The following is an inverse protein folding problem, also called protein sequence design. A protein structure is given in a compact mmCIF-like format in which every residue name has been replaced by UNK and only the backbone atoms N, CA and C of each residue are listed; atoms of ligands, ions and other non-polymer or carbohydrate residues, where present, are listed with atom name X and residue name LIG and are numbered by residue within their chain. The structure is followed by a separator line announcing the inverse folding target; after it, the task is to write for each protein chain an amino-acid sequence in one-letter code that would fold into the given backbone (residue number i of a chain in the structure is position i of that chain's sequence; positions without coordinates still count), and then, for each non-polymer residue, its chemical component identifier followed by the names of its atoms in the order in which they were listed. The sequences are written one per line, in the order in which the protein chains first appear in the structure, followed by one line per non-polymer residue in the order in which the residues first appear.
data_IF_146522306042
#
_entry.id   IF_146522306042
#
_cell.length_a   1.000
_cell.length_b   1.000
_cell.length_c   1.000
_cell.angle_alpha   90.00
_cell.angle_beta   90.00
_cell.angle_gamma   90.00
#
_symmetry.space_group_name_H-M   'P 1'
#
loop_
_entity.id
_entity.type
_entity.pdbx_description
1 polymer ?
#
# COMPACT_ATOMS: atom_id res chain seq x y z
N UNK A 1 -7.12 20.11 9.74
CA UNK A 1 -6.91 18.83 9.85
C UNK A 1 -5.57 17.98 9.34
N UNK A 2 -4.63 17.58 9.90
CA UNK A 2 -3.28 16.94 9.29
C UNK A 2 -3.90 15.94 8.88
N UNK A 3 -3.94 15.46 7.10
CA UNK A 3 -3.78 14.54 6.90
C UNK A 3 -2.46 13.94 6.59
N UNK A 4 -2.34 12.71 7.59
CA UNK A 4 -0.62 11.45 7.36
C UNK A 4 -1.11 10.60 6.95
N UNK A 5 -0.79 9.79 6.32
CA UNK A 5 -0.32 8.48 6.01
C UNK A 5 0.91 7.96 5.76
N UNK A 6 1.09 6.37 5.53
CA UNK A 6 2.56 5.76 5.38
C UNK A 6 2.48 4.57 3.93
N UNK A 7 3.55 4.73 3.54
CA UNK A 7 3.59 3.24 2.87
C UNK A 7 4.78 2.83 3.53
N UNK A 8 4.50 1.02 3.04
CA UNK A 8 5.59 -0.13 3.32
C UNK A 8 5.83 -0.68 2.30
N UNK A 9 7.13 -1.56 2.27
CA UNK A 9 6.57 -2.60 0.90
C UNK A 9 7.08 -4.08 1.98
N UNK A 10 6.62 -4.88 1.62
CA UNK A 10 7.33 -6.27 2.25
C UNK A 10 8.45 -6.80 2.24
N UNK A 11 9.24 -6.27 1.10
CA UNK A 11 10.26 -7.51 0.64
C UNK A 11 11.28 -6.99 1.41
N UNK A 12 11.77 -8.21 1.92
CA UNK A 12 12.79 -8.32 2.79
C UNK A 12 12.98 -8.34 4.20
N UNK A 13 11.66 -8.39 4.78
CA UNK A 13 11.12 -8.24 5.82
C UNK A 13 10.79 -9.71 6.50
N UNK A 14 10.83 -10.06 7.49
CA UNK A 14 10.06 -10.93 8.04
C UNK A 14 8.97 -10.78 8.74
N UNK A 15 7.99 -11.63 8.79
CA UNK A 15 6.40 -10.57 9.25
C UNK A 15 6.62 -10.81 10.77
N UNK A 16 7.17 -10.95 11.35
CA UNK A 16 6.95 -10.00 12.93
C UNK A 16 7.18 -8.91 12.97
N UNK A 17 8.80 -8.58 11.64
CA UNK A 17 9.30 -6.93 11.98
C UNK A 17 8.09 -6.29 11.30
N UNK A 18 7.35 -6.80 10.06
CA UNK A 18 6.58 -6.09 9.10
C UNK A 18 5.69 -5.65 10.46
N UNK A 19 5.07 -6.27 11.19
CA UNK A 19 4.38 -6.29 11.80
C UNK A 19 4.26 -5.30 13.12
N UNK A 20 5.46 -5.75 13.52
CA UNK A 20 6.07 -4.36 14.53
C UNK A 20 6.37 -2.91 14.16
N UNK A 21 6.93 -2.73 12.95
CA UNK A 21 7.21 -1.80 12.12
C UNK A 21 5.60 -1.27 12.25
N UNK A 22 4.56 -1.79 11.62
CA UNK A 22 3.07 -1.09 11.15
C UNK A 22 2.86 -0.47 12.73
N UNK A 23 2.87 -1.18 13.73
CA UNK A 23 2.26 -1.17 15.67
C UNK A 23 2.95 0.18 15.80
N UNK A 24 4.29 0.22 16.07
CA UNK A 24 5.40 1.11 16.52
C UNK A 24 4.70 2.74 15.56
N UNK A 25 4.17 2.71 14.70
CA UNK A 25 3.49 3.92 14.34
C UNK A 25 1.82 3.56 13.87
N UNK A 26 1.75 2.98 14.87
CA UNK A 26 -0.04 3.41 15.44
C UNK A 26 -1.20 3.04 14.04
N UNK A 27 -0.55 2.32 13.15
CA UNK A 27 -0.91 2.00 11.89
C UNK A 27 -2.51 1.00 12.04
N UNK A 28 -3.97 1.90 11.52
CA UNK A 28 -4.82 0.62 11.78
C UNK A 28 -4.95 0.19 10.66
N UNK A 29 -5.00 0.47 9.46
CA UNK A 29 -5.22 -0.25 8.55
C UNK A 29 -3.83 -0.22 7.64
N UNK A 30 -4.41 -1.35 6.81
CA UNK A 30 -3.16 -1.41 5.28
C UNK A 30 -4.28 -1.18 4.27
N UNK A 31 -4.07 -0.58 3.41
CA UNK A 31 -4.18 -0.24 2.00
C UNK A 31 -3.50 -0.93 0.72
N UNK A 32 -3.97 -2.24 0.13
CA UNK A 32 -3.19 -2.75 -0.91
C UNK A 32 -3.03 -2.36 -1.67
N UNK A 33 -2.43 -1.90 -2.13
CA UNK A 33 -2.03 -1.35 -3.88
C UNK A 33 -1.64 -2.30 -4.94
N UNK A 34 -1.37 -3.62 -4.24
CA UNK A 34 -0.50 -4.44 -5.98
C UNK A 34 -2.29 -5.01 -6.62
N UNK A 35 -1.56 -4.62 -7.88
CA UNK A 35 -2.37 -5.04 -8.77
C UNK A 35 -2.78 -6.49 -8.58
N UNK A 36 -1.84 -7.70 -8.53
CA UNK A 36 -1.84 -9.13 -8.25
C UNK A 36 -1.83 -9.31 -6.28
N UNK A 37 -2.74 -8.73 -5.49
CA UNK A 37 -2.12 -8.94 -3.66
C UNK A 37 -2.46 -10.69 -4.24
N UNK A 38 -3.17 -11.75 -4.56
CA UNK A 38 -2.81 -13.28 -4.58
C UNK A 38 -1.55 -13.58 -4.88
N UNK A 39 -0.83 -12.94 -5.31
CA UNK A 39 0.40 -13.04 -5.80
C UNK A 39 1.82 -13.14 -4.82
N UNK A 40 2.47 -13.60 -4.47
CA UNK A 40 4.12 -12.62 -3.29
C UNK A 40 4.76 -13.81 -3.19
N UNK A 41 6.23 -13.80 -3.12
CA UNK A 41 7.10 -14.69 -3.27
C UNK A 41 6.93 -15.05 -1.78
N UNK A 42 6.89 -15.06 -0.69
CA UNK A 42 6.00 -15.43 0.61
C UNK A 42 4.36 -15.52 0.55
N UNK A 43 4.52 -16.83 0.93
CA UNK A 43 3.03 -16.99 1.14
C UNK A 43 2.18 -16.01 1.79
N UNK A 44 2.53 -15.66 3.42
CA UNK A 44 2.47 -14.84 4.55
C UNK A 44 1.75 -13.40 3.91
N UNK A 45 2.64 -12.80 2.62
CA UNK A 45 2.30 -11.55 2.50
C UNK A 45 1.01 -12.11 1.35
N UNK A 46 0.51 -12.94 0.91
CA UNK A 46 -0.45 -13.14 0.35
C UNK A 46 -1.25 -12.88 0.44
N UNK A 47 -2.72 -12.19 -0.39
CA UNK A 47 -3.83 -12.52 0.16
C UNK A 47 -4.75 -13.76 -0.45
N UNK A 48 -4.83 -14.26 0.55
CA UNK A 48 -5.37 -15.59 0.67
C UNK A 48 -7.19 -15.50 0.05
N UNK A 49 -7.82 -16.34 -0.09
CA UNK A 49 -9.19 -16.94 -0.11
C UNK A 49 -9.74 -16.90 1.70
N UNK A 50 -9.47 -17.19 2.41
CA UNK A 50 -9.69 -17.17 3.73
C UNK A 50 -9.26 -16.10 4.52
N UNK A 51 -10.03 -14.79 5.29
CA UNK A 51 -9.38 -13.79 6.09
C UNK A 51 -8.55 -14.03 7.27
N UNK A 52 -8.55 -15.45 7.45
CA UNK A 52 -7.48 -15.90 8.66
C UNK A 52 -6.33 -15.97 8.66
N UNK A 53 -6.31 -16.45 6.88
CA UNK A 53 -4.84 -16.56 6.47
C UNK A 53 -3.78 -15.31 5.88
N UNK A 54 -2.53 -15.50 4.87
CA UNK A 54 -1.89 -14.53 4.54
C UNK A 54 -1.91 -13.41 5.22
N UNK A 55 -2.17 -12.20 4.40
CA UNK A 55 -1.34 -10.75 4.97
C UNK A 55 -2.60 -11.00 6.05
N UNK A 56 -3.75 -11.05 5.69
CA UNK A 56 -4.94 -10.33 6.36
C UNK A 56 -4.94 -10.94 7.76
N UNK A 57 -4.61 -12.51 7.64
CA UNK A 57 -4.39 -13.05 8.92
C UNK A 57 -2.91 -12.59 9.82
N UNK A 58 -2.44 -12.50 9.75
CA UNK A 58 -1.53 -11.64 9.61
C UNK A 58 -1.47 -10.29 10.44
N UNK A 59 -2.53 -9.32 9.68
CA UNK A 59 -2.31 -8.13 10.33
C UNK A 59 -3.57 -8.33 11.18
N UNK A 60 -4.32 -9.66 11.51
CA UNK A 60 -5.52 -9.26 12.64
C UNK A 60 -4.87 -9.68 13.70
N UNK A 61 -3.68 -10.30 13.42
CA UNK A 61 -2.91 -10.51 14.83
C UNK A 61 -2.47 -9.55 15.74
N UNK A 62 -2.41 -8.11 15.01
CA UNK A 62 -1.45 -6.84 15.76
C UNK A 62 -3.59 -5.86 15.48
N UNK A 63 -4.29 -6.28 15.09
CA UNK A 63 -5.70 -5.35 15.08
C UNK A 63 -5.59 -4.89 14.36
N UNK A 64 -4.81 -5.11 12.91
CA UNK A 64 -4.26 -4.13 11.94
C UNK A 64 -5.56 -4.35 11.12
N UNK A 65 -6.43 -3.79 10.14
CA UNK A 65 -7.37 -3.94 9.20
C UNK A 65 -6.66 -3.65 7.66
N UNK A 66 -7.27 -4.61 6.44
CA UNK A 66 -6.54 -4.85 5.55
C UNK A 66 -7.56 -4.52 4.61
N UNK A 67 -7.59 -3.62 3.45
CA UNK A 67 -8.53 -3.70 2.36
C UNK A 67 -7.71 -3.11 1.21
N UNK A 68 -8.00 -4.22 0.06
CA UNK A 68 -7.78 -4.13 -1.07
C UNK A 68 -7.84 -3.46 -2.29
N UNK A 69 -7.47 -2.68 -2.59
CA UNK A 69 -7.92 -1.66 -3.93
C UNK A 69 -6.95 -1.65 -4.91
N UNK A 70 -7.25 -2.99 -5.70
CA UNK A 70 -6.38 -3.26 -7.07
C UNK A 70 -6.95 -1.80 -8.03
N UNK A 71 -7.47 -1.16 -8.18
CA UNK A 71 -7.93 0.09 -8.88
C UNK A 71 -6.33 0.75 -8.83
N UNK A 72 -6.00 0.74 -7.79
CA UNK A 72 -4.22 1.59 -7.70
C UNK A 72 -3.30 0.69 -8.11
N UNK A 73 -3.52 -0.08 -8.39
CA UNK A 73 -2.40 -1.44 -8.53
C UNK A 73 -1.83 -0.48 -10.30
N UNK A 74 -0.68 -1.18 -10.17
CA UNK A 74 0.24 -0.55 -11.52
C UNK A 74 -0.14 -1.39 -12.91
N UNK A 75 -0.67 -1.09 -13.94
CA UNK A 75 -0.87 -1.96 -14.87
C UNK A 75 0.12 -1.97 -15.63
N UNK A 76 1.38 -0.79 -15.38
CA UNK A 76 2.33 -0.52 -16.19
C UNK A 76 4.10 -1.84 -15.88
N UNK A 77 3.73 -2.45 -15.17
CA UNK A 77 4.85 -2.52 -14.09
C UNK A 77 5.62 -3.30 -15.05
N UNK A 78 5.33 -3.89 -15.84
CA UNK A 78 6.41 -4.68 -17.40
C UNK A 78 6.87 -4.17 -18.11
N UNK A 79 6.38 -2.30 -18.17
CA UNK A 79 7.07 -1.18 -18.95
C UNK A 79 7.83 -0.55 -18.69
N UNK A 80 8.67 -0.33 -19.50
CA UNK A 80 10.11 0.24 -18.98
C UNK A 80 9.59 1.74 -18.73
N UNK A 81 8.64 2.16 -19.18
CA UNK A 81 8.21 3.42 -18.84
C UNK A 81 7.07 3.54 -18.28
N UNK A 82 7.31 2.48 -17.25
CA UNK A 82 5.80 2.92 -16.15
C UNK A 82 5.36 3.62 -15.65
N UNK A 83 6.72 4.05 -14.51
CA UNK A 83 6.66 5.56 -14.04
C UNK A 83 5.70 6.55 -14.37
N UNK A 84 6.28 7.06 -15.97
CA UNK A 84 5.89 8.17 -16.79
C UNK A 84 4.47 8.27 -16.67
N UNK A 85 4.01 6.85 -17.20
CA UNK A 85 2.70 6.16 -17.66
C UNK A 85 1.83 6.21 -16.74
N UNK A 86 2.32 5.91 -15.31
CA UNK A 86 1.40 5.69 -14.11
C UNK A 86 1.02 7.09 -13.57
N UNK A 87 2.17 7.83 -13.96
CA UNK A 87 1.93 9.57 -13.13
C UNK A 87 1.18 10.03 -14.11
N UNK A 88 1.14 9.78 -15.37
CA UNK A 88 -0.18 10.21 -16.30
C UNK A 88 -1.57 9.68 -16.03
N UNK A 89 -1.53 8.48 -15.70
CA UNK A 89 -3.44 7.73 -15.11
C UNK A 89 -3.79 9.03 -13.73
N UNK A 90 -3.00 8.78 -12.99
CA UNK A 90 -3.16 9.43 -11.21
C UNK A 90 -3.30 11.20 -11.87
N UNK A 91 -2.44 11.95 -12.82
CA UNK A 91 -2.86 13.39 -13.27
C UNK A 91 -4.16 13.42 -13.81
N UNK A 92 -4.64 12.20 -15.09
CA UNK A 92 -5.87 12.20 -15.19
C UNK A 92 -7.24 11.79 -14.49
N UNK A 93 -7.09 10.68 -13.71
CA UNK A 93 -7.83 9.85 -12.92
C UNK A 93 -7.83 9.86 -11.49
N UNK A 94 -6.74 10.14 -11.09
CA UNK A 94 -5.81 10.40 -9.71
C UNK A 94 -7.57 10.14 -8.57
N UNK A 95 -8.29 11.40 -8.45
CA UNK A 95 -9.46 11.61 -7.61
C UNK A 95 -10.33 10.88 -7.77
N UNK A 96 -10.36 10.24 -8.94
CA UNK A 96 -11.49 8.52 -8.77
C UNK A 96 -10.70 7.88 -7.89
N UNK A 97 -9.02 7.08 -8.65
CA UNK A 97 -8.72 6.37 -8.30
C UNK A 97 -8.51 6.11 -6.82
N UNK A 98 -8.10 6.97 -5.71
CA UNK A 98 -7.99 7.59 -4.45
C UNK A 98 -9.28 7.94 -3.52
N UNK A 99 -10.43 7.80 -4.07
CA UNK A 99 -11.57 7.81 -3.59
C UNK A 99 -12.29 7.04 -2.63
N UNK A 100 -11.84 6.07 -2.88
CA UNK A 100 -11.70 5.13 -1.57
C UNK A 100 -10.97 5.32 -0.55
N UNK A 101 -10.03 6.08 -0.72
CA UNK A 101 -9.04 6.43 0.74
C UNK A 101 -9.96 7.18 1.45
N UNK A 102 -10.65 8.28 1.54
CA UNK A 102 -11.36 8.93 2.40
C UNK A 102 -12.33 8.31 3.36
N UNK A 103 -12.78 6.80 3.45
CA UNK A 103 -13.50 6.47 4.15
C UNK A 103 -12.58 5.20 4.84
N UNK A 104 -10.89 5.08 4.85
CA UNK A 104 -10.33 4.10 5.39
C UNK A 104 -10.20 4.42 6.77
N UNK A 105 -10.08 4.36 7.63
CA UNK A 105 -9.94 4.03 9.33
C UNK A 105 -7.73 4.93 9.61
N UNK A 106 -8.26 6.13 9.92
CA UNK A 106 -6.91 6.20 9.77
C UNK A 106 -5.97 6.04 11.11
N UNK A 107 -4.67 6.23 11.66
CA UNK A 107 -3.87 6.48 9.99
C UNK A 107 -3.47 5.10 8.96
N UNK A 108 -4.19 5.10 8.16
CA UNK A 108 -3.62 3.70 7.32
C UNK A 108 -2.04 3.69 6.26
N UNK A 109 -1.63 2.76 6.00
CA UNK A 109 -0.17 2.63 4.74
C UNK A 109 -0.64 1.95 3.96
N UNK A 110 -0.05 2.52 2.76
CA UNK A 110 -0.37 2.31 1.35
C UNK A 110 0.95 0.14 1.73
N UNK A 111 0.98 -0.39 0.59
CA UNK A 111 1.68 -1.89 1.02
C UNK A 111 1.61 -1.97 -0.29
N UNK A 112 2.66 -2.54 -0.98
CA UNK A 112 3.07 -3.02 -2.27
C UNK A 112 4.64 -4.13 -1.72
N UNK A 113 5.22 -4.60 -3.00
CA UNK A 113 6.31 -5.58 -2.53
C UNK A 113 7.56 -5.12 -2.53
N UNK A 114 7.77 -3.56 -3.21
CA UNK A 114 9.25 -3.51 -3.14
C UNK A 114 9.56 -2.71 -2.30
N UNK A 115 10.65 -3.06 -1.30
CA UNK A 115 11.11 -2.37 -0.26
C UNK A 115 11.70 -0.81 -0.52
N UNK A 116 12.05 -0.66 -1.32
CA UNK A 116 12.58 0.98 -1.36
C UNK A 116 10.94 1.58 -2.33
N UNK A 117 10.84 2.72 -1.80
CA UNK A 117 9.60 3.53 -2.05
C UNK A 117 10.09 3.80 -3.79
N UNK A 118 11.41 4.25 -3.84
CA UNK A 118 11.54 4.72 -5.21
C UNK A 118 11.19 3.80 -6.13
N UNK A 119 11.86 2.34 -6.10
CA UNK A 119 11.46 1.47 -6.88
C UNK A 119 10.09 0.91 -7.29
N UNK A 120 9.18 1.30 -6.59
CA UNK A 120 7.19 1.23 -6.58
C UNK A 120 6.44 1.92 -7.29
N UNK A 121 5.46 2.01 -7.38
CA UNK A 121 4.41 2.64 -7.78
C UNK A 121 3.77 3.49 -6.61
N UNK A 122 3.68 3.02 -5.26
CA UNK A 122 3.42 3.51 -4.26
C UNK A 122 4.21 4.97 -4.23
N UNK A 123 5.43 5.02 -4.48
CA UNK A 123 5.67 6.57 -4.47
C UNK A 123 5.25 7.46 -5.03
N UNK A 124 4.50 7.15 -6.45
CA UNK A 124 3.94 8.08 -7.30
C UNK A 124 2.36 8.38 -6.31
N UNK A 125 2.19 7.32 -6.11
CA UNK A 125 0.85 7.57 -5.32
C UNK A 125 0.97 8.58 -4.13
N UNK A 126 2.01 8.13 -3.53
CA UNK A 126 2.39 9.55 -2.42
C UNK A 126 2.33 10.63 -2.72
N UNK A 127 3.45 10.55 -4.07
CA UNK A 127 3.24 11.92 -4.46
C UNK A 127 2.04 12.46 -5.14
N UNK A 128 1.28 12.05 -5.49
CA UNK A 128 -0.48 12.74 -5.86
C UNK A 128 -0.76 13.15 -4.13
N UNK A 129 -1.05 12.03 -3.42
CA UNK A 129 -1.52 12.48 -2.28
C UNK A 129 -1.05 13.99 -1.83
N UNK A 130 0.53 13.36 -2.03
CA UNK A 130 0.95 14.93 -1.10
C UNK A 130 0.44 15.99 -2.00
N UNK A 131 0.70 16.01 -3.12
CA UNK A 131 -0.27 17.23 -3.72
C UNK A 131 -1.88 18.06 -3.13
N UNK A 132 -2.35 16.19 -2.78
CA UNK A 132 -3.77 16.70 -2.19
C UNK A 132 -3.80 17.11 -0.94
N UNK A 133 -2.96 17.49 -0.25
CA UNK A 133 -2.51 17.91 1.05
C UNK A 133 -2.28 17.11 2.34
N UNK A 134 -1.80 15.77 1.49
CA UNK A 134 -1.85 14.47 2.25
C UNK A 134 0.20 14.79 3.00
N UNK A 135 0.27 14.52 4.20
CA UNK A 135 1.99 14.15 4.32
C UNK A 135 2.03 12.95 4.43
N UNK A 136 3.09 12.14 3.81
CA UNK A 136 3.32 10.90 3.48
C UNK A 136 5.25 10.66 3.79
N UNK A 137 5.04 9.61 4.98
CA UNK A 137 5.81 9.14 5.24
C UNK A 137 6.63 7.36 4.64
N UNK A 138 7.15 7.16 3.90
CA UNK A 138 7.57 5.80 3.72
C UNK A 138 8.23 5.29 4.73
N UNK A 139 7.95 4.00 5.01
CA UNK A 139 8.72 3.17 6.21
C UNK A 139 9.32 2.21 5.42
N UNK A 140 10.68 2.59 5.48
CA UNK A 140 11.72 1.48 4.76
C UNK A 140 12.91 0.99 5.75
#
# INVERSE_FOLDING_TARGET
MNKKCYTIGYGGRRPQDFLALLQQHGIKTIVDVRLRPDRASLGIYTQAKSPEKGIQGLLLKGGIHYLSLVELGNLFREDAQWRERYCRLLAQAGDVLVERLSDVPGPFCLLCAEQRAAECHRQVIAEYLAQQGWAVQHLE
#
